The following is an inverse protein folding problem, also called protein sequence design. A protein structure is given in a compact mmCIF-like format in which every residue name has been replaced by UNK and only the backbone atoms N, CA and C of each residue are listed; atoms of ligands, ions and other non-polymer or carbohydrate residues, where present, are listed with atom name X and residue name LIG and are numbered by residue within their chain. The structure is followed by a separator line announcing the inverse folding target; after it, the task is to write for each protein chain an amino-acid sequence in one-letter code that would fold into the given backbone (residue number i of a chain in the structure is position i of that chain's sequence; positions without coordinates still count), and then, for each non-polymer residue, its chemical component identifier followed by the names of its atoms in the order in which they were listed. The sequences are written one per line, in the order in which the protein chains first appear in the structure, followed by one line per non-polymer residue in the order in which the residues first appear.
data_IF_229225449437
#
_entry.id   IF_229225449437
#
_cell.length_a   1.000
_cell.length_b   1.000
_cell.length_c   1.000
_cell.angle_alpha   90.00
_cell.angle_beta   90.00
_cell.angle_gamma   90.00
#
_symmetry.space_group_name_H-M   'P 1'
#
loop_
_entity.id
_entity.type
_entity.pdbx_description
1 polymer ?
#
# COMPACT_ATOMS: atom_id res chain seq x y z
N UNK A 1 11.68 -19.45 10.36
CA UNK A 1 10.43 -20.74 9.90
C UNK A 1 9.27 -19.76 8.84
N UNK A 2 9.18 -19.00 9.53
CA UNK A 2 7.75 -18.39 9.08
C UNK A 2 8.20 -17.76 7.78
N UNK A 3 9.44 -17.41 7.33
CA UNK A 3 9.76 -16.79 5.87
C UNK A 3 10.32 -17.30 4.72
N UNK A 4 9.73 -17.77 3.82
CA UNK A 4 10.12 -18.44 2.41
C UNK A 4 10.84 -16.99 1.18
N UNK A 5 11.72 -17.42 1.26
CA UNK A 5 13.02 -16.58 0.52
C UNK A 5 13.11 -17.00 -1.17
N UNK A 6 12.16 -16.69 -2.11
CA UNK A 6 12.19 -17.14 -3.18
C UNK A 6 13.74 -16.20 -4.35
N UNK A 7 14.94 -17.02 -4.42
CA UNK A 7 15.69 -16.00 -4.90
C UNK A 7 16.13 -15.98 -6.73
N UNK A 8 14.63 -17.13 -7.26
CA UNK A 8 14.63 -17.13 -8.80
C UNK A 8 13.66 -16.48 -9.64
N UNK A 9 13.08 -14.91 -8.83
CA UNK A 9 12.08 -14.21 -9.39
C UNK A 9 12.58 -12.98 -10.38
N UNK A 10 11.70 -13.33 -11.28
CA UNK A 10 12.47 -12.40 -12.63
C UNK A 10 11.06 -11.75 -13.51
N UNK A 11 10.54 -10.76 -14.03
CA UNK A 11 9.75 -10.22 -15.08
C UNK A 11 10.69 -10.06 -16.14
N UNK A 12 9.68 -10.05 -17.39
CA UNK A 12 9.87 -9.42 -18.68
C UNK A 12 9.61 -8.02 -18.94
N UNK A 13 9.16 -7.08 -17.61
CA UNK A 13 8.91 -5.96 -17.82
C UNK A 13 10.45 -5.00 -17.84
N UNK A 14 10.78 -4.24 -18.70
CA UNK A 14 12.37 -3.75 -18.63
C UNK A 14 12.11 -2.50 -17.67
N UNK A 15 10.72 -1.36 -17.51
CA UNK A 15 10.55 -0.45 -16.85
C UNK A 15 10.23 -0.75 -15.84
N UNK A 16 10.87 0.39 -14.75
CA UNK A 16 10.63 -0.04 -12.98
C UNK A 16 9.40 -0.03 -12.26
N UNK A 17 8.29 0.92 -13.42
CA UNK A 17 7.03 0.78 -12.74
C UNK A 17 5.98 -0.21 -13.07
N UNK A 18 6.42 -0.88 -14.43
CA UNK A 18 5.48 -1.70 -15.10
C UNK A 18 6.03 -3.38 -14.08
N UNK A 19 7.33 -3.35 -13.96
CA UNK A 19 7.90 -4.21 -13.04
C UNK A 19 7.44 -4.64 -11.68
N UNK A 20 7.61 -3.34 -11.20
CA UNK A 20 7.08 -3.17 -10.00
C UNK A 20 5.19 -3.57 -9.73
N UNK A 21 4.38 -3.13 -10.88
CA UNK A 21 3.19 -3.16 -10.62
C UNK A 21 2.65 -4.55 -10.87
N UNK A 22 3.79 -5.28 -11.87
CA UNK A 22 3.74 -7.07 -12.09
C UNK A 22 3.89 -7.78 -10.69
N UNK A 23 5.00 -7.37 -10.35
CA UNK A 23 5.12 -7.65 -8.81
C UNK A 23 4.29 -8.05 -7.52
N UNK A 24 3.64 -7.29 -7.32
CA UNK A 24 2.31 -6.51 -6.26
C UNK A 24 1.29 -6.76 -6.69
N UNK A 25 0.53 -6.62 -8.18
CA UNK A 25 -0.52 -7.19 -9.15
C UNK A 25 -0.44 -8.36 -9.41
N UNK A 26 0.14 -8.70 -10.12
CA UNK A 26 0.20 -9.83 -11.00
C UNK A 26 0.74 -9.38 -12.45
N UNK A 27 0.07 -8.56 -12.93
CA UNK A 27 0.08 -7.79 -13.83
C UNK A 27 0.42 -6.35 -14.39
N UNK A 28 1.32 -6.21 -15.68
CA UNK A 28 1.80 -4.67 -15.96
C UNK A 28 0.77 -3.45 -15.74
N UNK A 29 -0.69 -4.02 -15.59
CA UNK A 29 -1.66 -3.09 -15.85
C UNK A 29 -2.52 -2.39 -14.49
N UNK A 30 -2.78 -1.49 -14.36
CA UNK A 30 -3.86 -0.86 -13.35
C UNK A 30 -4.77 -1.26 -13.77
N UNK A 31 -5.81 -0.86 -12.42
CA UNK A 31 -6.84 -1.37 -12.24
C UNK A 31 -7.19 -2.73 -11.55
N UNK A 32 -5.80 -3.75 -10.95
CA UNK A 32 -5.79 -4.46 -10.80
C UNK A 32 -5.65 -4.82 -9.02
N UNK A 33 -6.52 -5.40 -8.07
CA UNK A 33 -5.73 -4.86 -6.83
C UNK A 33 -4.77 -5.62 -6.98
N UNK A 34 -3.54 -4.89 -5.81
CA UNK A 34 -2.62 -5.80 -5.30
C UNK A 34 -2.58 -6.48 -3.90
N UNK A 35 -1.60 -7.27 -4.05
CA UNK A 35 -1.55 -8.72 -2.90
C UNK A 35 -2.06 -8.31 -1.63
N UNK A 36 -1.60 -6.74 -1.29
CA UNK A 36 -1.82 -6.44 -0.12
C UNK A 36 -3.29 -6.17 0.83
N UNK A 37 -4.10 -5.37 -1.19
CA UNK A 37 -5.23 -5.52 -1.20
C UNK A 37 -6.16 -6.71 -1.08
N UNK A 38 -5.85 -7.96 -1.92
CA UNK A 38 -6.35 -9.23 -1.29
C UNK A 38 -6.25 -9.38 -0.36
N UNK A 39 -5.22 -9.34 0.42
CA UNK A 39 -4.86 -10.17 1.85
C UNK A 39 -6.12 -9.54 2.65
N UNK A 40 -6.24 -8.39 2.28
CA UNK A 40 -7.08 -7.97 3.41
C UNK A 40 -8.56 -8.08 2.99
N UNK A 41 -8.51 -7.79 1.71
CA UNK A 41 -10.05 -8.25 1.46
C UNK A 41 -10.34 -10.39 1.95
N UNK A 42 -9.50 -11.04 1.86
CA UNK A 42 -9.74 -11.72 1.73
C UNK A 42 -10.01 -13.00 3.62
N UNK A 43 -8.88 -11.62 4.02
CA UNK A 43 -8.80 -12.52 5.67
C UNK A 43 -8.94 -11.35 6.52
N UNK A 44 -9.49 -9.86 6.11
CA UNK A 44 -9.89 -8.85 7.38
C UNK A 44 -8.71 -8.40 8.24
N UNK A 45 -8.93 -7.89 9.07
CA UNK A 45 -7.41 -6.79 9.64
C UNK A 45 -8.04 -6.71 10.88
N UNK A 46 -6.98 -7.30 11.61
CA UNK A 46 -7.31 -7.90 13.42
C UNK A 46 -7.64 -5.92 14.15
N UNK A 47 -7.54 -5.11 13.82
CA UNK A 47 -7.31 -3.80 14.31
C UNK A 47 -8.89 -3.14 13.65
N UNK A 48 -9.93 -2.68 14.20
CA UNK A 48 -10.38 -2.18 13.73
C UNK A 48 -10.39 -0.17 13.24
N UNK A 49 -9.57 0.25 13.86
CA UNK A 49 -8.78 1.12 14.12
C UNK A 49 -7.93 1.59 13.42
N UNK A 50 -7.22 0.99 12.97
CA UNK A 50 -5.73 0.67 12.54
C UNK A 50 -6.24 -0.04 10.45
N UNK A 51 -5.42 0.85 9.70
CA UNK A 51 -5.41 0.30 8.25
C UNK A 51 -4.90 -0.79 8.40
N UNK A 52 -5.02 -1.91 7.64
CA UNK A 52 -4.74 -3.81 7.80
C UNK A 52 -4.07 -3.52 6.76
N UNK A 53 -3.55 -2.59 6.13
CA UNK A 53 -2.38 -2.67 4.96
C UNK A 53 -1.72 -1.41 4.27
N UNK A 54 -0.66 -1.48 5.16
CA UNK A 54 0.56 -0.50 5.21
C UNK A 54 1.53 -0.71 4.52
N UNK A 55 1.95 0.59 3.87
CA UNK A 55 3.01 0.57 3.07
C UNK A 55 4.05 1.34 3.90
N UNK A 56 5.43 1.36 3.61
CA UNK A 56 6.33 1.93 4.16
C UNK A 56 7.32 2.11 3.20
N UNK A 57 7.97 3.22 3.14
CA UNK A 57 8.43 3.55 1.73
C UNK A 57 10.27 4.46 2.40
N UNK A 58 10.99 4.09 1.91
CA UNK A 58 12.34 5.00 1.54
C UNK A 58 12.64 5.51 0.59
N UNK A 59 13.56 7.26 0.98
CA UNK A 59 13.16 8.04 0.30
C UNK A 59 12.37 8.77 -0.39
N UNK A 60 12.62 8.83 -1.28
CA UNK A 60 11.84 9.47 -2.94
C UNK A 60 10.57 8.38 -2.74
N UNK A 61 10.66 7.47 -2.42
CA UNK A 61 9.39 6.65 -2.90
C UNK A 61 9.49 5.91 -3.91
N UNK A 62 8.53 5.21 -4.21
CA UNK A 62 8.30 4.33 -5.81
C UNK A 62 8.52 5.33 -6.81
N UNK A 63 8.97 4.38 -8.18
CA UNK A 63 8.36 5.18 -9.70
C UNK A 63 6.81 4.96 -10.00
N UNK A 64 6.41 4.13 -9.18
CA UNK A 64 4.62 3.51 -9.36
C UNK A 64 3.93 4.21 -8.42
N UNK A 65 4.40 5.33 -7.35
CA UNK A 65 3.52 6.18 -7.04
C UNK A 65 2.44 4.59 -6.00
N UNK A 66 1.25 5.34 -5.65
CA UNK A 66 0.10 4.71 -5.13
C UNK A 66 -0.61 3.56 -6.24
N UNK A 67 -0.68 3.82 -7.32
CA UNK A 67 -0.60 2.61 -7.79
C UNK A 67 0.17 0.80 -7.20
N UNK A 68 0.89 0.69 -6.65
CA UNK A 68 1.76 -0.05 -6.40
C UNK A 68 0.69 -0.62 -5.20
N UNK A 69 -0.03 0.12 -4.15
CA UNK A 69 -0.60 -0.52 -2.88
C UNK A 69 -2.50 0.02 -3.56
N UNK A 70 -2.78 0.29 -4.80
CA UNK A 70 -4.09 0.12 -4.73
C UNK A 70 -4.76 -1.30 -4.54
N UNK A 71 -6.19 -0.39 -4.44
CA UNK A 71 -7.00 -1.69 -4.23
C UNK A 71 -7.23 -1.57 -5.51
N UNK A 72 -7.24 -1.47 -6.72
CA UNK A 72 -8.09 -2.02 -7.95
C UNK A 72 -9.37 -2.21 -8.32
N UNK A 73 -10.22 -2.87 -8.71
CA UNK A 73 -11.63 -3.18 -8.42
C UNK A 73 -12.37 -3.13 -7.32
N UNK A 74 -11.50 -3.89 -6.27
CA UNK A 74 -12.13 -3.75 -5.23
C UNK A 74 -11.97 -2.57 -4.16
N UNK A 75 -13.56 -2.52 -3.47
CA UNK A 75 -13.30 -0.58 -2.94
C UNK A 75 -11.97 -0.31 -2.60
N UNK A 76 -12.04 0.82 -1.98
CA UNK A 76 -11.06 1.92 -1.78
C UNK A 76 -10.31 1.50 -0.41
N UNK A 77 -11.56 1.15 0.33
CA UNK A 77 -10.93 0.78 1.70
C UNK A 77 -9.90 -0.03 1.97
N UNK A 78 -9.86 -1.46 0.82
CA UNK A 78 -9.11 -2.10 1.00
C UNK A 78 -7.54 -1.65 0.37
N UNK A 79 -7.21 -0.36 -0.14
CA UNK A 79 -5.78 -0.10 -0.94
C UNK A 79 -5.26 0.10 0.38
N UNK A 80 -3.88 0.12 0.11
CA UNK A 80 -2.70 0.28 0.88
C UNK A 80 -2.66 1.79 1.75
N UNK A 81 -2.06 1.82 3.02
CA UNK A 81 -2.16 3.54 3.39
C UNK A 81 -0.64 3.58 3.67
N UNK A 82 0.09 4.64 3.45
CA UNK A 82 1.06 4.87 2.91
C UNK A 82 1.56 5.83 4.00
N UNK A 83 2.69 5.54 4.87
CA UNK A 83 3.13 6.28 6.50
C UNK A 83 4.18 7.14 5.72
N UNK A 84 4.44 8.11 6.00
CA UNK A 84 5.31 9.26 5.28
C UNK A 84 6.42 9.05 6.77
N UNK A 85 7.41 8.99 5.94
CA UNK A 85 8.65 9.05 7.00
C UNK A 85 9.06 10.47 7.80
N UNK A 86 8.19 11.64 7.33
CA UNK A 86 8.74 13.14 7.73
C UNK A 86 6.99 13.39 8.27
N UNK A 87 7.27 13.82 9.40
CA UNK A 87 6.11 14.96 9.94
C UNK A 87 5.02 13.36 10.36
N UNK A 88 3.98 13.74 9.99
CA UNK A 88 2.72 12.66 10.35
C UNK A 88 2.75 11.45 9.94
N UNK A 89 2.69 10.34 10.67
CA UNK A 89 2.76 8.57 9.52
C UNK A 89 2.18 8.60 8.65
N UNK A 90 0.52 9.11 9.10
CA UNK A 90 -0.27 8.86 8.28
C UNK A 90 -1.21 10.11 7.57
N UNK A 91 -1.51 10.39 6.55
CA UNK A 91 -2.33 11.42 5.96
C UNK A 91 -3.44 11.55 6.89
N UNK A 92 -4.13 12.86 7.32
CA UNK A 92 -5.42 12.83 7.83
C UNK A 92 -5.24 12.08 9.47
N UNK A 93 -4.17 11.81 9.89
CA UNK A 93 -4.11 10.96 11.48
C UNK A 93 -4.81 12.12 12.34
N UNK A 94 -3.75 13.10 12.19
CA UNK A 94 -3.46 13.99 12.98
C UNK A 94 -4.72 15.01 12.85
N UNK A 95 -4.95 16.35 14.04
CA UNK A 95 -6.12 16.85 13.52
C UNK A 95 -5.67 18.09 12.66
N UNK A 96 -6.56 18.67 11.67
CA UNK A 96 -6.17 19.64 10.93
C UNK A 96 -5.75 20.90 11.33
N UNK A 97 -5.10 21.40 11.33
CA UNK A 97 -4.71 22.95 11.96
C UNK A 97 -5.41 23.85 12.04
N UNK A 98 -5.65 24.32 13.20
CA UNK A 98 -6.54 25.77 13.83
C UNK A 98 -7.67 24.53 14.66
N UNK A 99 -7.79 22.94 14.87
CA UNK A 99 -8.90 22.85 15.24
C UNK A 99 -8.87 22.89 16.73
N UNK A 100 -9.23 22.83 17.71
CA UNK A 100 -9.17 22.23 19.26
C UNK A 100 -9.31 20.80 19.20
N UNK A 101 -8.37 20.56 20.47
CA UNK A 101 -8.38 19.05 20.63
C UNK A 101 -9.91 18.26 20.84
N UNK A 102 -10.22 19.19 21.83
CA UNK A 102 -11.87 18.65 22.00
C UNK A 102 -12.88 18.24 20.74
N UNK A 103 -12.55 19.04 19.51
CA UNK A 103 -12.93 18.95 18.19
C UNK A 103 -12.72 17.23 17.50
N UNK A 104 -11.79 16.61 17.90
CA UNK A 104 -11.36 15.40 16.93
C UNK A 104 -12.24 14.81 17.66
#
# INVERSE_FOLDING_TARGET
DDILKVRSMHTDQFNHHPAQLTLLAGRPFFGIPTMGAWLTYGLGNESQDLPGYVVLSAGRGTSGGASLWASGFLPSMYAGVMFRNQGDPVLNLSNPAGLPPELQ
#
